data_IF_418164673954
#
_entry.id   IF_418164673954
#
_cell.length_a   1.000
_cell.length_b   1.000
_cell.length_c   1.000
_cell.angle_alpha   90.00
_cell.angle_beta   90.00
_cell.angle_gamma   90.00
#
_symmetry.space_group_name_H-M   'P 1'
#
loop_
_entity.id
_entity.type
_entity.pdbx_description
1 polymer ?
#
# COMPACT_ATOMS: atom_id res chain seq x y z
N UNK A 1 -18.97 -33.68 -51.83
CA UNK A 1 -17.49 -33.44 -51.55
C UNK A 1 -16.93 -31.95 -52.32
N UNK A 2 -17.21 -31.00 -51.20
CA UNK A 2 -16.33 -29.97 -51.09
C UNK A 2 -16.70 -29.20 -49.62
N UNK A 3 -15.65 -28.38 -48.98
CA UNK A 3 -15.71 -28.36 -47.90
C UNK A 3 -15.30 -26.52 -48.13
N UNK A 4 -16.49 -25.75 -47.86
CA UNK A 4 -16.65 -24.30 -48.13
C UNK A 4 -15.76 -24.23 -46.69
N UNK A 5 -14.60 -23.74 -46.45
CA UNK A 5 -14.15 -22.80 -44.79
C UNK A 5 -13.75 -21.46 -45.27
N UNK A 6 -15.19 -20.47 -44.64
CA UNK A 6 -14.70 -19.38 -45.11
C UNK A 6 -14.40 -18.69 -42.98
N UNK A 7 -13.11 -18.49 -42.94
CA UNK A 7 -12.16 -17.79 -41.92
C UNK A 7 -13.04 -16.98 -41.68
N UNK A 8 -14.04 -16.89 -39.84
CA UNK A 8 -13.79 -15.57 -38.99
C UNK A 8 -12.64 -15.10 -38.42
N UNK A 9 -12.99 -13.98 -38.62
CA UNK A 9 -11.31 -13.32 -38.43
C UNK A 9 -11.37 -13.05 -36.68
N UNK A 10 -9.90 -12.93 -36.31
CA UNK A 10 -9.89 -12.87 -34.54
C UNK A 10 -10.50 -12.08 -34.33
N UNK A 11 -11.42 -11.69 -33.50
CA UNK A 11 -11.73 -10.44 -32.56
C UNK A 11 -10.49 -9.42 -31.95
N UNK A 12 -10.30 -8.53 -32.63
CA UNK A 12 -9.44 -7.42 -32.22
C UNK A 12 -9.67 -7.14 -30.92
N UNK A 13 -8.95 -7.93 -29.58
CA UNK A 13 -9.59 -7.58 -28.14
C UNK A 13 -8.16 -6.37 -27.71
N UNK A 14 -8.27 -5.49 -28.15
CA UNK A 14 -7.65 -4.04 -27.76
C UNK A 14 -9.23 -3.22 -27.52
N UNK A 15 -9.72 -3.76 -26.35
CA UNK A 15 -10.19 -2.37 -25.54
C UNK A 15 -9.45 -1.78 -24.75
N UNK A 16 -9.20 -0.84 -24.37
CA UNK A 16 -8.28 0.21 -23.28
C UNK A 16 -8.81 -0.42 -22.50
N UNK A 17 -8.19 -1.63 -21.31
CA UNK A 17 -8.83 -1.50 -19.72
C UNK A 17 -8.93 -0.25 -19.52
N UNK A 18 -10.22 0.00 -19.22
CA UNK A 18 -10.57 1.39 -18.43
C UNK A 18 -10.43 0.53 -16.71
N UNK A 19 -9.45 0.90 -16.55
CA UNK A 19 -9.34 0.61 -14.76
C UNK A 19 -9.70 1.69 -13.81
N UNK A 20 -10.45 0.96 -12.97
CA UNK A 20 -10.84 1.83 -12.02
C UNK A 20 -10.14 2.86 -11.09
N UNK A 21 -10.33 3.91 -11.41
CA UNK A 21 -9.54 4.80 -11.23
C UNK A 21 -9.66 5.64 -9.40
N UNK A 22 -10.39 4.74 -8.68
CA UNK A 22 -11.21 5.47 -7.60
C UNK A 22 -10.41 4.55 -6.40
N UNK A 23 -9.84 3.24 -6.77
CA UNK A 23 -9.57 2.26 -5.63
C UNK A 23 -7.76 2.56 -5.00
N UNK A 24 -7.14 3.52 -6.31
CA UNK A 24 -5.49 3.69 -6.30
C UNK A 24 -5.00 4.90 -5.42
N UNK A 25 -6.09 5.59 -5.27
CA UNK A 25 -6.33 6.90 -4.45
C UNK A 25 -6.44 6.63 -3.18
N UNK A 26 -7.17 5.79 -2.81
CA UNK A 26 -7.37 5.21 -1.84
C UNK A 26 -6.52 4.25 -1.14
N UNK A 27 -5.11 4.06 -1.39
CA UNK A 27 -4.20 3.05 -0.93
C UNK A 27 -3.12 4.16 -0.56
N UNK A 28 -3.27 3.75 0.95
CA UNK A 28 -1.76 4.13 1.71
C UNK A 28 -0.32 3.77 0.93
N UNK A 29 -0.55 2.82 0.17
CA UNK A 29 0.97 2.23 0.06
C UNK A 29 1.17 2.78 -1.33
N UNK A 30 -0.24 3.46 -2.31
CA UNK A 30 -0.12 3.45 -3.76
C UNK A 30 1.07 4.58 -3.69
N UNK A 31 1.89 4.77 -4.70
CA UNK A 31 2.98 5.35 -5.27
C UNK A 31 4.26 5.56 -4.08
N UNK A 32 3.97 5.01 -2.83
CA UNK A 32 4.94 5.01 -1.39
C UNK A 32 6.23 4.54 -1.78
N UNK A 33 6.28 3.91 -2.69
CA UNK A 33 7.67 3.74 -3.31
C UNK A 33 8.63 3.67 -4.37
N UNK A 34 9.66 3.07 -4.59
CA UNK A 34 10.06 3.52 -6.36
C UNK A 34 9.75 2.40 -7.10
N UNK A 35 9.62 2.18 -8.34
CA UNK A 35 9.67 1.42 -9.19
C UNK A 35 11.13 0.83 -9.32
N UNK A 36 10.87 -0.65 -8.97
CA UNK A 36 12.44 -0.94 -9.14
C UNK A 36 13.06 -1.69 -11.24
N UNK A 37 11.50 -1.48 -11.42
CA UNK A 37 11.82 -1.84 -13.06
C UNK A 37 11.99 -0.87 -13.80
N UNK A 38 11.36 0.45 -13.55
CA UNK A 38 11.25 1.54 -14.22
C UNK A 38 13.24 2.31 -14.03
N UNK A 39 13.36 1.86 -12.52
CA UNK A 39 14.72 2.26 -12.45
C UNK A 39 15.72 2.01 -12.81
N UNK A 40 15.23 0.30 -12.90
CA UNK A 40 16.71 -0.53 -13.94
C UNK A 40 16.51 -0.14 -15.03
N UNK A 41 15.59 0.07 -15.45
CA UNK A 41 15.33 -0.28 -17.18
C UNK A 41 14.66 0.62 -17.97
N UNK A 42 14.54 1.89 -17.41
CA UNK A 42 14.12 2.66 -17.62
C UNK A 42 12.57 2.99 -18.59
N UNK A 43 12.26 1.50 -17.83
CA UNK A 43 10.64 1.58 -18.54
C UNK A 43 10.23 0.48 -17.66
N UNK A 44 8.85 0.39 -17.20
CA UNK A 44 7.86 -0.48 -16.43
C UNK A 44 6.45 -1.30 -17.25
N UNK A 45 6.92 -2.56 -17.50
CA UNK A 45 5.74 -3.07 -18.23
C UNK A 45 4.84 -2.69 -17.55
N UNK A 46 4.26 -2.36 -16.30
CA UNK A 46 2.67 -1.74 -15.98
C UNK A 46 2.78 -0.62 -16.31
N UNK A 47 3.01 -0.27 -17.28
CA UNK A 47 3.08 1.52 -17.35
C UNK A 47 2.39 2.22 -16.54
N UNK A 48 1.32 3.28 -16.94
CA UNK A 48 0.83 4.36 -15.68
C UNK A 48 0.29 3.78 -14.91
N UNK A 49 -0.66 2.72 -14.80
CA UNK A 49 -0.63 1.64 -14.14
C UNK A 49 -0.07 0.82 -12.66
N UNK A 50 1.08 1.16 -12.74
CA UNK A 50 2.38 0.86 -11.77
C UNK A 50 1.67 1.95 -10.24
N UNK A 51 1.71 0.56 -9.61
CA UNK A 51 1.45 0.80 -8.65
C UNK A 51 2.47 1.75 -7.50
N UNK A 52 3.66 1.49 -8.26
CA UNK A 52 5.13 2.45 -7.48
C UNK A 52 4.85 3.45 -8.33
N UNK A 53 6.09 4.43 -7.52
CA UNK A 53 6.36 5.77 -8.53
C UNK A 53 7.61 5.35 -9.23
N UNK A 54 7.53 6.19 -10.70
CA UNK A 54 8.46 5.76 -11.49
C UNK A 54 9.23 7.05 -11.62
N UNK A 55 9.32 7.71 -10.36
CA UNK A 55 10.27 8.96 -9.98
C UNK A 55 10.16 9.58 -8.97
N UNK A 56 10.54 10.68 -8.21
CA UNK A 56 10.87 10.99 -7.20
C UNK A 56 9.20 12.13 -7.00
N UNK A 57 8.90 12.75 -8.67
CA UNK A 57 7.38 13.41 -8.46
C UNK A 57 6.66 12.68 -8.28
N UNK A 58 6.67 11.24 -8.70
CA UNK A 58 5.28 10.54 -8.79
C UNK A 58 5.25 9.90 -6.97
N UNK A 59 6.61 9.96 -6.76
CA UNK A 59 6.35 9.01 -5.30
C UNK A 59 6.07 9.80 -4.03
N UNK A 60 4.95 9.42 -3.31
CA UNK A 60 4.29 9.42 -2.09
C UNK A 60 4.55 9.31 -1.01
N UNK A 61 4.58 10.02 -0.23
CA UNK A 61 4.75 9.87 1.27
C UNK A 61 3.74 9.38 2.46
N UNK A 62 3.41 8.09 2.83
CA UNK A 62 2.43 7.77 3.15
C UNK A 62 1.85 8.74 4.00
N UNK A 63 2.48 9.21 5.19
CA UNK A 63 2.48 9.80 6.13
C UNK A 63 0.97 11.24 5.79
N UNK A 64 1.27 11.70 4.33
CA UNK A 64 0.36 13.01 3.93
C UNK A 64 -0.88 12.08 3.20
N UNK A 65 -1.47 10.97 3.58
CA UNK A 65 -2.85 10.36 3.01
C UNK A 65 -3.26 10.47 4.13
N UNK A 66 -4.39 10.65 4.05
CA UNK A 66 -5.97 10.80 5.26
C UNK A 66 -6.17 9.77 5.88
N UNK A 67 -5.81 8.19 5.26
CA UNK A 67 -5.79 7.02 6.17
C UNK A 67 -4.75 6.88 6.47
N UNK A 68 -3.45 6.96 6.87
CA UNK A 68 -2.16 6.78 7.09
C UNK A 68 -2.08 6.58 8.71
N UNK A 69 -2.26 5.22 9.15
CA UNK A 69 -2.52 5.00 10.69
C UNK A 69 -3.79 5.96 11.03
N UNK A 70 -4.65 5.23 10.14
CA UNK A 70 -6.45 5.24 10.95
C UNK A 70 -6.49 4.05 11.35
N UNK A 71 -6.29 2.70 10.90
CA UNK A 71 -6.62 1.82 11.37
C UNK A 71 -5.46 0.76 12.35
N UNK A 72 -5.65 -0.04 13.27
CA UNK A 72 -4.99 -0.87 14.05
C UNK A 72 -4.20 -1.85 13.51
N UNK A 73 -2.96 -2.05 13.70
CA UNK A 73 -2.03 -2.95 12.94
C UNK A 73 -2.63 -4.51 13.77
N UNK A 74 -2.91 -5.22 12.81
CA UNK A 74 -3.42 -6.27 13.51
C UNK A 74 -2.08 -7.82 14.42
N UNK A 75 -1.34 -7.79 13.26
CA UNK A 75 0.04 -8.21 13.69
C UNK A 75 0.41 -7.95 14.98
N UNK A 76 0.79 -6.58 15.28
CA UNK A 76 0.84 -6.03 16.51
C UNK A 76 0.17 -5.89 17.59
N UNK A 77 -1.13 -6.06 17.08
CA UNK A 77 -2.35 -6.31 18.42
C UNK A 77 -2.15 -7.52 19.10
N UNK A 78 -1.90 -8.44 17.61
CA UNK A 78 -1.94 -10.02 18.26
C UNK A 78 -0.39 -10.58 18.74
N UNK A 79 0.46 -10.08 18.41
CA UNK A 79 1.60 -10.89 18.90
C UNK A 79 2.65 -9.74 19.72
N UNK A 80 2.06 -8.49 19.76
CA UNK A 80 3.02 -7.23 20.14
C UNK A 80 4.19 -6.70 19.31
N UNK A 81 4.72 -7.79 18.17
CA UNK A 81 5.45 -7.46 17.85
C UNK A 81 5.37 -7.06 16.23
N UNK A 82 5.69 -5.94 15.08
CA UNK A 82 5.47 -6.06 14.17
C UNK A 82 6.99 -5.86 12.94
N UNK A 83 6.79 -6.86 12.18
CA UNK A 83 8.16 -7.21 11.10
C UNK A 83 8.55 -5.84 10.47
N UNK A 84 7.40 -4.87 10.48
CA UNK A 84 7.56 -3.38 9.83
C UNK A 84 7.97 -2.13 10.76
N UNK A 85 7.52 -2.55 11.97
CA UNK A 85 8.34 -1.67 13.07
C UNK A 85 7.61 -0.37 12.93
N UNK A 86 8.04 0.85 13.81
CA UNK A 86 8.01 2.36 13.21
C UNK A 86 7.44 2.46 12.05
N UNK A 87 8.45 1.99 10.78
CA UNK A 87 7.30 2.20 9.25
C UNK A 87 6.49 1.18 9.21
N UNK A 88 5.57 1.00 10.36
CA UNK A 88 4.12 0.31 10.16
C UNK A 88 3.17 1.68 9.16
N UNK A 89 2.46 0.95 8.42
CA UNK A 89 0.96 2.21 8.00
C UNK A 89 0.14 1.88 8.99
N UNK A 90 0.26 1.07 9.74
CA UNK A 90 -1.00 1.11 11.10
C UNK A 90 -0.82 1.55 12.11
N UNK A 91 -1.68 1.81 12.98
CA UNK A 91 -1.72 1.88 13.95
C UNK A 91 -1.05 1.18 15.14
N UNK A 92 0.12 1.27 15.61
CA UNK A 92 0.75 0.05 17.03
C UNK A 92 -0.15 0.65 18.30
N UNK A 93 -0.92 0.32 18.87
CA UNK A 93 -1.22 0.77 20.30
C UNK A 93 -0.53 0.08 21.01
N UNK A 94 0.68 0.50 21.94
CA UNK A 94 0.94 0.42 22.83
C UNK A 94 1.55 1.68 23.67
N UNK A 95 1.28 1.74 24.72
CA UNK A 95 1.59 3.07 25.81
C UNK A 95 2.68 2.63 26.05
N UNK A 96 4.35 2.68 25.83
CA UNK A 96 5.58 2.91 26.50
C UNK A 96 5.01 4.48 27.83
N UNK A 97 5.39 3.89 28.25
CA UNK A 97 5.81 4.95 29.43
C UNK A 97 6.74 6.21 28.82
N UNK A 98 6.15 7.35 28.55
CA UNK A 98 7.20 8.14 28.16
C UNK A 98 8.02 8.84 28.86
N UNK A 99 7.91 8.84 29.88
CA UNK A 99 8.66 9.45 31.12
C UNK A 99 8.35 8.97 32.81
N UNK A 100 9.48 8.97 33.89
CA UNK A 100 9.21 8.41 35.09
C UNK A 100 7.93 9.20 35.72
N UNK A 101 7.79 10.44 34.47
CA UNK A 101 6.52 11.67 35.22
C UNK A 101 5.14 11.60 34.46
N UNK A 102 5.04 10.45 34.13
CA UNK A 102 3.49 10.38 33.47
C UNK A 102 2.48 9.81 34.50
N UNK A 103 1.31 10.26 34.81
CA UNK A 103 0.15 10.35 35.20
C UNK A 103 -0.61 9.17 35.64
N UNK A 104 -0.28 8.00 34.43
CA UNK A 104 -0.96 6.75 33.96
C UNK A 104 0.40 5.92 35.01
N UNK A 105 0.99 5.79 35.09
CA UNK A 105 2.35 4.88 35.86
C UNK A 105 1.57 4.61 37.12
N UNK A 106 0.77 5.64 37.99
CA UNK A 106 0.96 5.40 39.68
C UNK A 106 -0.50 4.54 39.51
N UNK A 107 -1.27 4.45 38.60
CA UNK A 107 -2.76 3.58 38.64
C UNK A 107 -2.33 2.25 38.50
N UNK A 108 -1.61 2.14 37.82
CA UNK A 108 -0.87 0.53 37.76
C UNK A 108 -0.22 0.18 39.21
N UNK A 109 0.49 0.65 39.52
CA UNK A 109 1.23 0.31 40.90
C UNK A 109 0.36 0.63 42.41
N UNK A 110 -0.52 1.48 42.22
CA UNK A 110 -1.27 1.58 43.56
C UNK A 110 -2.50 0.46 43.58
N UNK A 111 -2.94 -0.46 42.84
CA UNK A 111 -3.66 -1.23 43.40
C UNK A 111 -2.87 -2.66 44.13
N UNK A 112 -2.72 -2.67 45.30
CA UNK A 112 -2.23 -3.16 46.37
C UNK A 112 -3.72 -3.17 47.16
#
# INVERSE_FOLDING_TARGET
MQLLQQRQQPLTRNAPRVRNAHGDRYNVLYKSALCLHFLRRGTCPKGEACKFAHGIFELRLPQNHRKYRTRLCVHYTLTRACPFGERCFFVHRYNPPSTPESPDYASLNYCI
#
